data_IF_124811102220
#
_entry.id   IF_124811102220
#
_cell.length_a   1.000
_cell.length_b   1.000
_cell.length_c   1.000
_cell.angle_alpha   90.00
_cell.angle_beta   90.00
_cell.angle_gamma   90.00
#
_symmetry.space_group_name_H-M   'P 1'
#
loop_
_entity.id
_entity.type
_entity.pdbx_description
1 polymer ?
#
# COMPACT_ATOMS: atom_id res chain seq x y z
N UNK A 1 27.92 18.67 24.10
CA UNK A 1 27.32 19.40 22.99
C UNK A 1 26.50 18.16 22.73
N UNK A 2 25.24 17.99 23.47
CA UNK A 2 24.31 16.46 23.15
C UNK A 2 23.17 17.03 23.18
N UNK A 3 22.16 17.60 22.48
CA UNK A 3 20.14 17.94 22.40
C UNK A 3 20.00 18.83 21.17
N UNK A 4 20.69 17.68 19.71
CA UNK A 4 19.90 18.32 18.75
C UNK A 4 19.31 17.39 18.33
N UNK A 5 19.55 15.96 18.24
CA UNK A 5 19.16 14.51 17.76
C UNK A 5 17.45 14.49 17.71
N UNK A 6 16.82 15.19 18.99
CA UNK A 6 15.33 14.95 19.40
C UNK A 6 14.57 15.30 18.40
N UNK A 7 14.87 16.86 17.61
CA UNK A 7 13.66 17.27 16.70
C UNK A 7 13.77 17.00 15.73
N UNK A 8 14.33 16.50 14.96
CA UNK A 8 14.15 15.59 13.21
C UNK A 8 13.68 14.58 13.16
N UNK A 9 13.22 13.79 14.58
CA UNK A 9 12.61 12.24 14.58
C UNK A 9 10.86 12.79 14.19
N UNK A 10 10.55 14.00 14.83
CA UNK A 10 8.91 14.30 14.93
C UNK A 10 8.37 14.25 13.28
N UNK A 11 9.19 15.14 12.66
CA UNK A 11 8.49 15.45 11.35
C UNK A 11 9.05 14.45 10.50
N UNK A 12 9.39 13.01 10.17
CA UNK A 12 9.58 11.83 9.60
C UNK A 12 8.05 11.38 10.42
N UNK A 13 8.21 11.18 11.72
CA UNK A 13 6.84 10.47 12.12
C UNK A 13 5.53 10.96 11.25
N UNK A 14 5.38 12.34 11.77
CA UNK A 14 3.88 12.94 10.81
C UNK A 14 3.92 12.38 9.47
N UNK A 15 4.68 12.47 8.69
CA UNK A 15 4.13 11.60 6.93
C UNK A 15 3.86 10.85 6.77
N UNK A 16 3.72 9.77 7.98
CA UNK A 16 3.40 8.33 8.31
C UNK A 16 1.92 8.42 8.82
N UNK A 17 1.76 9.80 9.20
CA UNK A 17 0.12 9.49 9.97
C UNK A 17 -0.57 10.46 8.82
N UNK A 18 -0.12 11.12 7.37
CA UNK A 18 -0.67 11.43 6.57
C UNK A 18 -1.81 10.27 5.71
N UNK A 19 -1.15 9.16 6.07
CA UNK A 19 -1.97 8.04 5.19
C UNK A 19 -2.57 7.86 6.31
N UNK A 20 -3.96 8.53 6.51
CA UNK A 20 -5.16 7.91 7.45
C UNK A 20 -5.51 6.20 7.05
N UNK A 21 -5.85 6.00 8.48
CA UNK A 21 -6.25 4.65 8.37
C UNK A 21 -7.84 4.57 7.85
N UNK A 22 -7.79 4.65 6.57
CA UNK A 22 -8.91 4.52 5.53
C UNK A 22 -9.52 3.06 5.98
N UNK A 23 -10.39 2.77 6.66
CA UNK A 23 -11.47 1.54 6.63
C UNK A 23 -11.65 1.27 5.04
N UNK A 24 -10.80 0.12 4.52
CA UNK A 24 -10.91 -0.23 3.07
C UNK A 24 -12.01 -1.27 3.24
N UNK A 25 -12.58 -1.13 1.83
CA UNK A 25 -13.72 -2.45 1.61
C UNK A 25 -12.84 -3.66 1.24
N UNK A 26 -12.92 -4.57 2.09
CA UNK A 26 -12.66 -5.72 2.04
C UNK A 26 -13.08 -7.06 1.75
N UNK A 27 -14.45 -6.39 1.41
CA UNK A 27 -15.32 -7.91 1.17
C UNK A 27 -14.83 -8.12 -0.02
N UNK A 28 -15.26 -9.72 0.39
CA UNK A 28 -14.83 -10.60 -1.21
C UNK A 28 -15.58 -10.51 -2.13
N UNK A 29 -16.72 -9.75 -2.59
CA UNK A 29 -17.56 -9.33 -3.54
C UNK A 29 -17.18 -7.93 -3.95
N UNK A 30 -16.20 -7.26 -3.06
CA UNK A 30 -15.48 -5.97 -3.49
C UNK A 30 -13.86 -6.24 -4.54
N UNK A 31 -14.01 -7.80 -3.93
CA UNK A 31 -12.60 -8.15 -5.40
C UNK A 31 -13.45 -8.00 -6.81
N UNK A 32 -14.63 -7.69 -7.05
CA UNK A 32 -14.72 -8.23 -8.59
C UNK A 32 -15.52 -6.66 -8.92
N UNK A 33 -15.41 -5.83 -8.19
CA UNK A 33 -15.75 -4.04 -8.70
C UNK A 33 -14.62 -3.43 -9.20
N UNK A 34 -14.66 -2.51 -10.19
CA UNK A 34 -13.79 -1.55 -10.66
C UNK A 34 -13.35 -0.56 -9.87
N UNK A 35 -12.41 0.04 -9.91
CA UNK A 35 -12.28 1.06 -8.82
C UNK A 35 -10.54 1.19 -8.26
N UNK A 36 -10.13 1.77 -7.09
CA UNK A 36 -9.11 1.79 -6.90
C UNK A 36 -9.13 1.01 -5.97
N UNK A 37 -8.28 -0.06 -6.19
CA UNK A 37 -7.34 -1.43 -4.85
C UNK A 37 -6.70 -1.37 -4.22
N UNK A 38 -6.11 -1.24 -3.03
CA UNK A 38 -5.16 -1.55 -2.21
C UNK A 38 -4.19 -2.65 -2.31
N UNK A 39 -3.00 -2.43 -2.03
CA UNK A 39 -2.32 -4.16 -2.08
C UNK A 39 -1.18 -3.84 -1.30
N UNK A 40 -0.97 -4.63 -0.32
CA UNK A 40 0.63 -4.90 0.67
C UNK A 40 1.33 -5.69 -0.50
N UNK A 41 2.59 -4.96 -0.26
CA UNK A 41 3.52 -5.77 -1.96
C UNK A 41 4.08 -6.19 -0.61
N UNK A 42 4.22 -7.84 0.00
CA UNK A 42 5.05 -8.21 0.46
C UNK A 42 6.83 -8.80 -0.35
N UNK A 43 7.78 -8.51 -0.53
CA UNK A 43 8.85 -8.40 -0.91
C UNK A 43 10.31 -9.23 -0.08
N UNK A 44 11.22 -10.03 -1.12
CA UNK A 44 11.92 -10.39 -0.47
C UNK A 44 13.22 -9.62 -0.81
N UNK A 45 13.94 -9.29 0.63
CA UNK A 45 15.56 -8.62 -0.43
C UNK A 45 15.12 -7.23 0.00
N UNK A 46 14.05 -6.50 -0.29
CA UNK A 46 13.61 -5.45 -0.25
C UNK A 46 12.99 -4.62 1.32
N UNK A 47 12.34 -3.70 1.19
CA UNK A 47 11.12 -3.40 2.16
C UNK A 47 9.97 -3.37 1.50
N UNK A 48 9.05 -4.09 2.13
CA UNK A 48 7.90 -4.01 2.19
C UNK A 48 6.60 -2.48 1.92
N UNK A 49 5.89 -3.01 0.96
CA UNK A 49 5.06 -1.33 1.13
C UNK A 49 3.53 -1.49 0.60
N UNK A 50 2.94 -0.16 0.84
CA UNK A 50 1.49 -0.56 0.39
C UNK A 50 1.48 0.43 -1.16
N UNK A 51 0.51 -0.09 -1.96
CA UNK A 51 0.64 0.35 -3.11
C UNK A 51 -1.40 0.21 -3.62
N UNK A 52 -1.56 1.51 -4.89
CA UNK A 52 -2.92 1.17 -4.70
C UNK A 52 -3.13 1.08 -6.43
N UNK A 53 -3.86 0.73 -6.90
CA UNK A 53 -4.06 1.19 -8.53
C UNK A 53 -5.25 0.62 -8.74
N UNK A 54 -6.40 1.40 -9.76
CA UNK A 54 -7.59 1.17 -10.36
C UNK A 54 -7.16 0.20 -11.60
N UNK A 55 -8.53 -0.41 -11.33
CA UNK A 55 -8.39 -1.47 -12.37
C UNK A 55 -10.20 -1.96 -12.12
N UNK A 56 -10.30 -2.68 -13.69
CA UNK A 56 -11.78 -3.37 -13.73
C UNK A 56 -12.20 -4.04 -13.14
N UNK A 57 -10.86 -4.64 -12.01
CA UNK A 57 -11.20 -5.93 -10.82
C UNK A 57 -9.90 -5.92 -9.87
N UNK A 58 -10.20 -6.12 -9.06
CA UNK A 58 -8.54 -6.36 -7.83
C UNK A 58 -7.85 -7.43 -8.96
N UNK A 59 -8.30 -8.16 -10.30
CA UNK A 59 -6.67 -8.73 -10.55
C UNK A 59 -6.50 -8.40 -11.81
N UNK A 60 -6.75 -7.22 -11.98
CA UNK A 60 -6.21 -6.21 -13.23
C UNK A 60 -5.62 -5.07 -12.31
N UNK A 61 -6.28 -4.48 -11.22
CA UNK A 61 -5.22 -3.78 -10.09
C UNK A 61 -4.05 -4.33 -10.27
N UNK A 62 -3.97 -5.63 -9.29
CA UNK A 62 -2.69 -6.66 -9.23
C UNK A 62 -1.74 -6.83 -9.81
N UNK A 63 -2.52 -7.02 -11.17
CA UNK A 63 -1.45 -7.16 -12.38
C UNK A 63 -0.41 -6.21 -12.78
N UNK A 64 -1.08 -4.53 -12.54
CA UNK A 64 -0.25 -3.69 -12.66
C UNK A 64 0.99 -3.08 -11.79
N UNK A 65 0.18 -4.07 -10.54
CA UNK A 65 1.33 -3.11 -9.70
C UNK A 65 2.71 -4.59 -9.64
N UNK A 66 1.99 -6.26 -9.68
CA UNK A 66 2.96 -6.65 -10.16
C UNK A 66 4.10 -6.38 -11.36
N UNK A 67 3.41 -6.25 -12.15
CA UNK A 67 3.99 -6.04 -13.46
C UNK A 67 5.72 -4.69 -13.18
N UNK A 68 4.77 -4.13 -12.43
CA UNK A 68 6.28 -2.68 -11.82
C UNK A 68 7.55 -3.38 -10.74
N UNK A 69 6.13 -4.00 -9.97
CA UNK A 69 7.50 -4.46 -8.81
C UNK A 69 8.23 -5.78 -8.82
N UNK A 70 8.80 -6.54 -9.87
CA UNK A 70 9.58 -7.41 -10.01
C UNK A 70 9.66 -9.30 -9.63
N UNK A 71 10.34 -9.75 -9.90
CA UNK A 71 10.04 -11.24 -9.14
C UNK A 71 10.07 -11.29 -8.09
N UNK A 72 10.78 -10.73 -6.75
CA UNK A 72 10.87 -10.78 -5.46
C UNK A 72 9.64 -10.18 -4.64
N UNK A 73 8.79 -9.88 -5.59
CA UNK A 73 7.66 -8.95 -4.59
C UNK A 73 5.91 -9.68 -5.32
N UNK A 74 4.88 -9.75 -4.54
CA UNK A 74 4.03 -10.23 -4.25
C UNK A 74 3.20 -9.46 -3.79
N UNK A 75 2.11 -8.81 -4.38
CA UNK A 75 0.76 -8.06 -4.15
C UNK A 75 -0.23 -8.58 -3.60
N UNK A 76 -0.45 -8.66 -2.12
CA UNK A 76 -1.93 -9.44 -1.64
C UNK A 76 -2.92 -8.32 -1.28
N UNK A 77 -3.78 -8.23 -2.12
CA UNK A 77 -4.77 -7.47 -1.97
C UNK A 77 -5.57 -7.19 -0.56
N UNK A 78 -5.58 -5.87 -0.16
CA UNK A 78 -6.38 -5.56 1.14
C UNK A 78 -7.67 -5.03 1.16
N UNK A 79 -8.23 -4.28 -0.17
CA UNK A 79 -9.31 -4.05 -0.21
C UNK A 79 -9.59 -2.86 -1.02
N UNK A 80 -10.93 -2.48 -1.12
CA UNK A 80 -10.64 -1.43 -2.19
C UNK A 80 -10.75 -0.07 -1.33
N UNK A 81 -10.45 0.94 -1.58
CA UNK A 81 -10.24 2.33 -1.53
C UNK A 81 -11.68 3.22 -1.54
N UNK A 82 -11.69 3.54 -0.45
CA UNK A 82 -13.35 4.30 0.01
C UNK A 82 -12.97 5.61 -0.46
#
# INVERSE_FOLDING_TARGET
>A
MKKFAAIVGIAAGMSMMSTGAMALDSNFDSMSKAGKHQFYVWCTGKDDYVEAADGSDAKDAQSKIAASAGNTCWPVWQGMVN
#
